data_IF_903178811666
#
_entry.id   IF_903178811666
#
_cell.length_a   1.000
_cell.length_b   1.000
_cell.length_c   1.000
_cell.angle_alpha   90.00
_cell.angle_beta   90.00
_cell.angle_gamma   90.00
#
_symmetry.space_group_name_H-M   'P 1'
#
loop_
_entity.id
_entity.type
_entity.pdbx_description
1 polymer ?
#
# COMPACT_ATOMS: atom_id res chain seq x y z
N UNK A 1 17.20 -0.25 11.33
CA UNK A 1 16.36 1.03 10.87
C UNK A 1 15.97 0.64 9.65
N UNK A 2 14.72 0.32 9.04
CA UNK A 2 13.69 1.18 8.95
C UNK A 2 12.31 0.64 9.29
N UNK A 3 12.32 -0.86 9.68
CA UNK A 3 11.78 -1.19 10.18
C UNK A 3 10.37 -0.62 11.25
N UNK A 4 10.89 0.54 11.99
CA UNK A 4 10.58 1.02 13.02
C UNK A 4 9.57 2.60 12.72
N UNK A 5 9.95 3.09 11.27
CA UNK A 5 9.56 3.96 10.93
C UNK A 5 8.38 4.07 10.29
N UNK A 6 6.98 4.54 10.42
CA UNK A 6 6.16 4.80 10.21
C UNK A 6 6.15 5.92 9.28
N UNK A 7 5.38 5.89 8.01
CA UNK A 7 4.82 6.88 7.32
C UNK A 7 3.45 6.88 7.04
N UNK A 8 2.96 8.39 6.68
CA UNK A 8 1.78 8.35 5.24
C UNK A 8 2.22 8.56 4.12
N UNK A 9 1.42 8.12 2.98
CA UNK A 9 1.53 8.04 1.39
C UNK A 9 0.37 9.27 1.26
N UNK A 10 0.79 10.37 0.76
CA UNK A 10 -0.05 11.52 0.82
C UNK A 10 -0.12 11.49 -0.94
N UNK A 11 -1.45 11.45 -1.52
CA UNK A 11 -1.77 11.37 -2.81
C UNK A 11 -2.05 12.72 -3.19
N UNK A 12 -0.76 13.39 -4.16
CA UNK A 12 -0.36 15.11 -4.02
C UNK A 12 -1.66 15.40 -4.68
N UNK A 13 -2.54 14.96 -5.64
CA UNK A 13 -3.40 15.78 -6.51
C UNK A 13 -4.42 16.35 -5.60
N UNK A 14 -4.75 14.83 -5.21
CA UNK A 14 -6.39 15.05 -3.88
C UNK A 14 -5.73 15.51 -1.97
N UNK A 15 -4.87 15.34 -2.04
CA UNK A 15 -4.37 15.56 -0.79
C UNK A 15 -4.65 14.71 0.52
N UNK A 16 -5.02 13.61 0.05
CA UNK A 16 -5.85 12.26 0.49
C UNK A 16 -4.43 11.48 0.91
N UNK A 17 -4.61 10.83 1.96
CA UNK A 17 -3.50 9.77 2.81
C UNK A 17 -3.84 8.36 2.23
N UNK A 18 -3.25 7.62 1.92
CA UNK A 18 -3.53 6.29 1.33
C UNK A 18 -3.74 5.60 2.86
N UNK A 19 -4.78 4.72 2.92
CA UNK A 19 -4.92 3.86 4.24
C UNK A 19 -5.65 2.70 3.98
N UNK A 20 -6.00 1.97 5.29
CA UNK A 20 -6.83 1.07 5.30
C UNK A 20 -8.90 1.57 6.06
N UNK A 21 -9.52 1.41 5.84
CA UNK A 21 -10.94 1.85 6.08
C UNK A 21 -11.23 0.84 7.46
N UNK A 22 -11.31 1.39 8.81
CA UNK A 22 -12.07 0.27 9.80
C UNK A 22 -13.41 0.88 9.89
N UNK A 23 -14.10 0.07 9.98
CA UNK A 23 -15.59 0.20 10.30
C UNK A 23 -15.52 -0.40 11.70
N UNK A 24 -15.59 0.71 12.90
CA UNK A 24 -15.98 0.42 14.01
C UNK A 24 -17.27 -0.22 14.43
N UNK A 25 -18.24 0.31 14.12
CA UNK A 25 -19.46 -0.93 14.19
C UNK A 25 -19.59 -2.15 14.13
N UNK A 26 -18.54 -2.45 12.92
CA UNK A 26 -18.28 -4.30 12.66
C UNK A 26 -17.07 -4.66 13.21
N UNK A 27 -15.95 -3.98 13.95
CA UNK A 27 -15.15 -4.13 14.43
C UNK A 27 -14.14 -4.62 13.33
N UNK A 28 -14.33 -4.51 12.17
CA UNK A 28 -13.16 -4.84 10.46
C UNK A 28 -13.14 -4.10 9.65
N UNK A 29 -11.77 -4.47 8.94
CA UNK A 29 -11.96 -3.76 7.86
C UNK A 29 -12.97 -3.94 6.62
N UNK A 30 -12.69 -2.73 5.99
CA UNK A 30 -13.91 -2.66 4.45
C UNK A 30 -12.97 -3.82 3.59
N UNK A 31 -14.19 -4.48 2.93
CA UNK A 31 -13.69 -5.97 1.94
C UNK A 31 -13.57 -4.73 0.44
N UNK A 32 -12.28 -5.33 0.11
CA UNK A 32 -12.25 -5.05 -1.36
C UNK A 32 -13.09 -5.61 -2.43
N UNK A 33 -13.43 -4.50 -3.45
CA UNK A 33 -14.71 -4.89 -4.54
C UNK A 33 -14.92 -6.01 -5.28
N UNK A 34 -13.53 -6.62 -5.18
CA UNK A 34 -13.64 -8.50 -6.29
C UNK A 34 -12.89 -9.51 -5.30
N UNK A 35 -12.19 -9.16 -4.71
CA UNK A 35 -11.43 -10.07 -3.83
C UNK A 35 -12.02 -10.55 -2.34
N UNK A 36 -12.56 -9.56 -1.72
CA UNK A 36 -12.73 -9.80 -0.63
C UNK A 36 -11.74 -9.24 0.60
N UNK A 37 -10.44 -8.84 0.02
CA UNK A 37 -8.90 -8.78 0.76
C UNK A 37 -9.51 -7.48 1.51
N UNK A 38 -8.44 -7.31 2.42
CA UNK A 38 -9.10 -5.71 3.22
C UNK A 38 -8.88 -4.67 1.76
N UNK A 39 -9.87 -4.08 1.56
CA UNK A 39 -9.61 -2.64 1.07
C UNK A 39 -8.59 -1.45 1.12
N UNK A 40 -8.10 -0.84 0.25
CA UNK A 40 -6.84 0.01 0.23
C UNK A 40 -8.08 1.28 -0.46
N UNK A 41 -7.79 2.76 0.78
CA UNK A 41 -8.49 3.73 -0.33
C UNK A 41 -7.35 4.97 0.20
N UNK A 42 -7.77 6.20 -0.03
CA UNK A 42 -7.44 7.39 0.13
C UNK A 42 -8.77 8.03 1.41
N UNK A 43 -8.11 8.52 2.67
CA UNK A 43 -8.87 8.81 3.52
C UNK A 43 -9.08 7.72 4.53
N UNK A 44 -8.25 6.30 4.59
CA UNK A 44 -8.65 5.04 5.67
C UNK A 44 -8.11 5.99 7.12
N UNK A 45 -8.73 5.28 8.02
CA UNK A 45 -8.39 5.52 9.29
C UNK A 45 -7.51 5.03 9.90
N UNK A 46 -6.61 4.03 9.17
CA UNK A 46 -5.36 3.61 9.62
C UNK A 46 -4.37 3.83 8.36
N UNK A 47 -3.72 4.47 8.48
CA UNK A 47 -2.62 4.98 7.67
C UNK A 47 -1.34 5.00 7.31
N UNK A 48 -0.89 4.60 8.89
CA UNK A 48 0.65 4.65 8.93
C UNK A 48 1.27 3.40 8.87
N UNK A 49 1.98 3.27 7.38
CA UNK A 49 2.56 2.02 6.74
C UNK A 49 3.76 2.22 7.19
N UNK A 50 4.16 0.51 6.79
CA UNK A 50 5.61 0.73 7.51
C UNK A 50 6.79 0.05 6.13
N UNK A 51 7.72 0.25 6.02
CA UNK A 51 8.87 -0.40 5.27
C UNK A 51 9.13 -1.77 5.64
N UNK A 52 9.02 -2.88 5.36
CA UNK A 52 8.93 -4.42 5.89
C UNK A 52 10.36 -5.09 5.46
N UNK A 53 10.64 -5.34 4.16
CA UNK A 53 11.36 -5.95 3.44
C UNK A 53 11.66 -4.83 2.16
N UNK A 54 13.52 -4.77 2.08
CA UNK A 54 14.03 -4.12 1.03
C UNK A 54 14.91 -4.74 0.86
N UNK A 55 14.74 -5.19 -0.45
CA UNK A 55 15.90 -6.29 -1.40
C UNK A 55 16.88 -4.52 -1.27
N UNK A 56 17.88 -4.85 -0.62
CA UNK A 56 19.20 -3.94 -0.56
C UNK A 56 20.18 -4.38 -1.08
N UNK A 57 21.48 -4.77 -1.76
CA UNK A 57 22.48 -4.76 -1.92
C UNK A 57 23.43 -4.01 -1.38
N UNK A 58 23.27 -2.72 -0.70
CA UNK A 58 24.10 -1.53 -0.44
C UNK A 58 23.55 -0.99 0.47
N UNK A 59 23.22 -0.95 1.81
CA UNK A 59 22.67 -0.63 2.90
C UNK A 59 23.58 1.28 3.13
N UNK A 60 23.12 2.37 2.69
CA UNK A 60 22.97 3.61 2.62
C UNK A 60 22.84 4.22 3.68
N UNK A 61 21.52 3.76 4.41
CA UNK A 61 20.37 4.65 5.15
C UNK A 61 19.80 6.00 4.93
N UNK A 62 19.05 4.89 3.59
CA UNK A 62 17.71 6.18 3.07
C UNK A 62 17.66 5.26 2.36
N UNK A 63 16.35 5.81 1.41
CA UNK A 63 15.37 5.27 0.36
C UNK A 63 15.54 5.92 -1.34
N UNK A 64 16.13 5.29 -1.88
CA UNK A 64 16.46 5.62 -3.55
C UNK A 64 15.26 5.45 -4.77
N UNK A 65 15.42 5.87 -5.73
CA UNK A 65 14.43 5.55 -6.87
C UNK A 65 15.17 3.97 -7.36
N UNK A 66 14.46 3.18 -7.59
CA UNK A 66 14.61 1.84 -7.97
C UNK A 66 14.92 0.46 -6.43
N UNK A 67 14.53 1.29 -5.38
CA UNK A 67 14.76 -0.04 -4.41
C UNK A 67 13.29 -0.25 -4.29
N UNK A 68 13.24 -1.89 -4.17
CA UNK A 68 12.12 -2.35 -4.31
C UNK A 68 11.80 -2.65 -2.48
N UNK A 69 10.55 -2.30 -2.75
CA UNK A 69 9.83 -2.11 -0.92
C UNK A 69 8.56 -3.36 -1.12
N UNK A 70 8.33 -3.89 -0.01
CA UNK A 70 7.22 -4.27 0.59
C UNK A 70 6.95 -3.18 1.86
N UNK A 71 4.99 -2.80 1.58
CA UNK A 71 4.66 -1.65 2.48
C UNK A 71 3.65 -2.32 3.44
N UNK A 72 3.63 -2.04 4.50
CA UNK A 72 2.39 -2.88 5.45
C UNK A 72 1.57 -1.61 6.08
N UNK A 73 0.58 -1.80 6.79
CA UNK A 73 -0.10 -2.16 8.16
C UNK A 73 -0.78 -2.94 8.61
N UNK A 74 0.10 -2.79 10.07
CA UNK A 74 0.31 -3.87 11.10
C UNK A 74 0.97 -4.78 10.64
N UNK A 75 0.29 -6.30 10.39
CA UNK A 75 0.56 -7.66 9.64
C UNK A 75 -0.17 -7.61 8.45
N UNK A 76 -0.61 -6.62 7.72
CA UNK A 76 -1.22 -6.63 6.41
C UNK A 76 -0.18 -5.71 5.12
N UNK A 77 -0.07 -6.56 3.77
CA UNK A 77 0.93 -5.58 2.90
C UNK A 77 0.12 -5.38 1.82
N UNK A 78 0.63 -4.08 1.48
CA UNK A 78 0.04 -3.84 0.26
C UNK A 78 0.36 -4.51 -1.27
N UNK A 79 -1.13 -4.80 -1.68
CA UNK A 79 -0.87 -5.67 -3.00
C UNK A 79 -1.33 -5.40 -4.44
N UNK A 80 -0.53 -5.56 -5.75
CA UNK A 80 -1.05 -5.43 -6.53
C UNK A 80 -1.58 -6.66 -7.31
N UNK A 81 -2.46 -6.89 -8.19
CA UNK A 81 -2.40 -8.51 -8.71
C UNK A 81 -3.43 -8.23 -9.70
N UNK A 82 -3.65 -9.28 -11.03
CA UNK A 82 -4.51 -9.25 -12.17
C UNK A 82 -5.91 -9.33 -12.03
N UNK A 83 -6.10 -9.11 -11.48
CA UNK A 83 -7.96 -8.94 -10.90
C UNK A 83 -8.05 -7.48 -10.67
N UNK A 84 -9.49 -7.25 -11.78
CA UNK A 84 -9.65 -5.57 -12.13
C UNK A 84 -11.42 -5.26 -11.68
N UNK A 85 -11.60 -4.43 -11.64
CA UNK A 85 -13.20 -3.53 -11.33
C UNK A 85 -13.34 -2.54 -11.64
N UNK A 86 -14.56 -2.29 -12.39
CA UNK A 86 -15.16 -0.92 -12.89
C UNK A 86 -15.43 -0.14 -12.44
N UNK A 87 -15.37 1.53 -12.33
CA UNK A 87 -15.93 2.54 -11.68
C UNK A 87 -16.82 3.52 -12.41
N UNK A 88 -17.54 3.41 -12.62
CA UNK A 88 -18.39 3.85 -14.44
C UNK A 88 -18.14 2.94 -15.98
N UNK A 89 -17.33 3.60 -16.78
CA UNK A 89 -16.91 2.94 -17.95
C UNK A 89 -15.52 2.61 -17.29
N UNK A 90 -14.96 2.94 -16.67
CA UNK A 90 -13.40 2.98 -16.52
C UNK A 90 -12.88 2.05 -16.02
N UNK A 91 -12.03 0.98 -16.65
CA UNK A 91 -11.31 -0.46 -15.59
C UNK A 91 -10.34 -0.18 -15.06
N UNK A 92 -10.29 -0.28 -13.90
CA UNK A 92 -8.90 -0.31 -12.97
C UNK A 92 -8.49 -1.58 -12.28
N UNK A 93 -7.43 -2.05 -12.20
CA UNK A 93 -6.27 -2.94 -11.30
C UNK A 93 -6.79 -2.85 -9.68
N UNK A 94 -7.20 -3.42 -9.27
CA UNK A 94 -7.59 -4.01 -7.92
C UNK A 94 -6.42 -3.90 -7.07
N UNK A 95 -6.30 -3.03 -6.16
CA UNK A 95 -5.02 -3.07 -4.69
C UNK A 95 -5.59 -3.33 -4.06
N UNK A 96 -5.30 -3.93 -2.99
CA UNK A 96 -5.57 -4.82 -1.89
C UNK A 96 -4.82 -4.68 -0.84
N UNK A 97 -5.00 -4.90 0.59
CA UNK A 97 -4.35 -5.57 1.64
C UNK A 97 -4.67 -7.00 1.87
N UNK A 98 -3.70 -7.69 2.09
CA UNK A 98 -3.65 -9.48 2.79
C UNK A 98 -2.64 -9.52 3.92
N UNK A 99 -2.97 -10.80 4.50
CA UNK A 99 -2.07 -11.00 5.46
C UNK A 99 -1.79 -12.43 5.26
N UNK A 100 -1.49 -12.91 3.59
CA UNK A 100 -1.20 -14.31 2.76
C UNK A 100 0.27 -14.11 3.23
N UNK A 101 0.87 -15.32 2.64
CA UNK A 101 2.71 -15.37 1.91
C UNK A 101 2.65 -14.07 1.11
N UNK A 102 3.87 -13.69 1.24
CA UNK A 102 4.35 -12.52 0.78
C UNK A 102 4.81 -13.35 -0.73
N UNK A 103 4.40 -13.07 -1.87
CA UNK A 103 5.29 -12.78 -3.44
C UNK A 103 5.59 -11.71 -4.32
N UNK A 104 6.18 -11.42 -5.64
CA UNK A 104 6.36 -10.80 -6.27
C UNK A 104 5.05 -9.90 -6.64
N UNK A 105 3.96 -9.88 -6.72
CA UNK A 105 2.57 -9.14 -6.09
C UNK A 105 3.15 -8.10 -5.25
N UNK A 106 3.19 -8.31 -3.98
CA UNK A 106 3.50 -7.41 -2.98
C UNK A 106 4.83 -6.14 -3.12
N UNK A 107 5.73 -6.59 -4.17
CA UNK A 107 6.57 -5.92 -4.34
C UNK A 107 6.32 -4.36 -4.83
N UNK A 108 6.60 -3.55 -4.64
CA UNK A 108 6.91 -2.21 -4.85
C UNK A 108 7.66 -1.35 -5.67
N UNK A 109 8.02 -0.81 -6.81
CA UNK A 109 9.71 0.08 -7.00
C UNK A 109 9.44 1.13 -6.69
N UNK A 110 10.31 1.65 -5.75
CA UNK A 110 10.33 3.35 -5.47
C UNK A 110 10.63 3.99 -7.09
N UNK A 111 10.19 5.14 -7.25
CA UNK A 111 10.16 6.08 -8.70
C UNK A 111 10.07 7.03 -8.25
N UNK A 112 11.34 7.47 -7.81
CA UNK A 112 11.52 9.20 -7.41
C UNK A 112 10.80 10.10 -8.76
N UNK A 113 10.05 10.98 -8.70
CA UNK A 113 10.03 12.03 -9.77
C UNK A 113 10.15 13.73 -9.32
N UNK A 114 11.22 14.36 -9.91
CA UNK A 114 11.34 15.48 -9.47
C UNK A 114 9.48 16.01 -9.42
N UNK A 115 9.10 17.15 -9.07
CA UNK A 115 7.89 17.89 -9.47
C UNK A 115 8.92 19.19 -9.36
N UNK A 116 8.93 20.17 -10.89
CA UNK A 116 9.17 21.79 -11.18
C UNK A 116 8.36 22.47 -10.22
#
# INVERSE_FOLDING_TARGET
MYNKTSIQLRHIKSGSVLGLYYDYNYYAYCKSPITEHTEVCCNGSEDLWKFKHIKLENHQGYLKSNDIINLSIAKSFLRSHDVQFTIGNDTFQEVVCHSERLGGNDEWRIELISQD
#
